data_IF_063668582805
#
_entry.id   IF_063668582805
#
_cell.length_a   1.000
_cell.length_b   1.000
_cell.length_c   1.000
_cell.angle_alpha   90.00
_cell.angle_beta   90.00
_cell.angle_gamma   90.00
#
_symmetry.space_group_name_H-M   'P 1'
#
loop_
_entity.id
_entity.type
_entity.pdbx_description
1 polymer ?
#
# COMPACT_ATOMS: atom_id res chain seq x y z
N UNK A 1 -9.61 56.60 22.41
CA UNK A 1 -9.59 56.02 21.17
C UNK A 1 -9.20 54.88 20.42
N UNK A 2 -10.02 54.02 20.73
CA UNK A 2 -9.85 52.53 20.50
C UNK A 2 -9.27 52.31 19.02
N UNK A 3 -8.16 51.87 18.40
CA UNK A 3 -8.27 51.55 17.30
C UNK A 3 -8.65 50.66 16.65
N UNK A 4 -9.46 50.69 14.89
CA UNK A 4 -10.09 49.18 14.54
C UNK A 4 -9.12 48.47 14.10
N UNK A 5 -8.92 47.60 15.15
CA UNK A 5 -7.49 46.20 14.37
C UNK A 5 -8.54 45.08 14.21
N UNK A 6 -9.42 45.25 13.59
CA UNK A 6 -10.54 44.00 13.42
C UNK A 6 -9.65 43.23 11.76
N UNK A 7 -9.66 43.83 10.74
CA UNK A 7 -9.09 42.62 9.57
C UNK A 7 -7.88 42.55 9.64
N UNK A 8 -6.93 42.92 10.81
CA UNK A 8 -5.69 42.43 10.84
C UNK A 8 -5.93 41.04 11.99
N UNK A 9 -6.41 41.10 12.63
CA UNK A 9 -6.99 39.60 13.51
C UNK A 9 -7.55 38.63 12.39
N UNK A 10 -8.62 39.27 11.52
CA UNK A 10 -9.24 38.14 10.64
C UNK A 10 -8.48 37.76 10.11
N UNK A 11 -7.43 38.53 9.49
CA UNK A 11 -6.19 37.90 8.58
C UNK A 11 -5.14 37.24 9.19
N UNK A 12 -4.83 37.40 10.48
CA UNK A 12 -4.36 36.09 11.66
C UNK A 12 -4.79 34.68 11.40
N UNK A 13 -6.14 34.90 11.80
CA UNK A 13 -6.65 33.69 11.81
C UNK A 13 -7.19 32.88 10.54
N UNK A 14 -7.33 33.57 9.25
CA UNK A 14 -7.38 33.46 7.80
C UNK A 14 -5.81 32.20 7.58
N UNK A 15 -4.61 32.95 8.03
CA UNK A 15 -3.44 32.99 7.81
C UNK A 15 -3.11 31.15 8.79
N UNK A 16 -3.34 31.37 9.90
CA UNK A 16 -2.99 30.03 10.74
C UNK A 16 -4.35 29.11 9.81
N UNK A 17 -5.45 28.89 9.75
CA UNK A 17 -6.25 28.42 9.03
C UNK A 17 -5.69 27.60 7.53
N UNK A 18 -5.00 28.06 7.20
CA UNK A 18 -4.37 27.84 5.51
C UNK A 18 -2.87 27.38 5.96
N UNK A 19 -2.00 27.50 7.22
CA UNK A 19 -0.97 27.00 7.52
C UNK A 19 -1.48 25.31 8.40
N UNK A 20 -2.37 25.33 8.91
CA UNK A 20 -2.94 24.29 9.33
C UNK A 20 -3.48 23.30 8.60
N UNK A 21 -3.69 23.92 7.41
CA UNK A 21 -4.09 22.22 6.10
C UNK A 21 -2.69 21.44 5.43
N UNK A 22 -2.08 21.65 5.51
CA UNK A 22 -0.79 21.33 5.03
C UNK A 22 -0.03 19.86 5.65
N UNK A 23 -0.73 18.82 5.95
CA UNK A 23 -0.46 17.74 6.92
C UNK A 23 -0.16 16.42 5.71
N UNK A 24 -0.12 16.84 4.70
CA UNK A 24 0.15 15.43 3.49
C UNK A 24 1.74 15.81 3.06
N UNK A 25 2.67 15.28 3.51
CA UNK A 25 4.08 15.77 3.06
C UNK A 25 4.13 14.40 2.40
N UNK A 26 4.70 14.59 0.97
CA UNK A 26 4.59 13.67 0.11
C UNK A 26 6.14 12.88 0.81
N UNK A 27 6.52 11.74 0.64
CA UNK A 27 7.54 10.99 1.16
C UNK A 27 8.13 10.08 0.09
N UNK A 28 9.62 9.92 0.28
CA UNK A 28 10.13 8.62 -0.40
C UNK A 28 10.04 7.57 -0.06
N UNK A 29 9.32 6.72 -0.64
CA UNK A 29 8.77 5.38 -0.28
C UNK A 29 10.12 4.19 -0.60
N UNK A 30 9.97 3.31 -0.32
CA UNK A 30 10.74 1.93 -1.18
C UNK A 30 9.41 1.40 -1.46
N UNK A 31 8.98 1.00 -3.39
CA UNK A 31 7.94 0.82 -3.97
C UNK A 31 8.15 -1.31 -4.42
N UNK A 32 7.17 -1.75 -4.67
CA UNK A 32 7.26 -3.07 -5.02
C UNK A 32 6.24 -2.98 -5.91
N UNK A 33 6.35 -3.75 -7.05
CA UNK A 33 4.67 -3.59 -8.32
C UNK A 33 5.06 -5.04 -8.29
N UNK A 34 3.67 -5.34 -8.66
CA UNK A 34 3.18 -6.78 -9.14
C UNK A 34 1.88 -6.48 -10.07
N UNK A 35 2.85 -6.50 -11.93
CA UNK A 35 2.22 -6.34 -12.49
C UNK A 35 0.61 -6.85 -13.14
N UNK A 36 0.51 -8.03 -13.00
CA UNK A 36 -0.33 -9.07 -13.02
C UNK A 36 -0.59 -10.34 -11.56
N UNK A 37 -1.96 -9.86 -11.29
CA UNK A 37 -2.71 -11.01 -10.89
C UNK A 37 -4.17 -11.28 -11.32
N UNK A 38 -4.47 -12.46 -10.75
CA UNK A 38 -5.66 -13.16 -11.20
C UNK A 38 -6.38 -13.69 -9.90
N UNK A 39 -7.67 -13.17 -9.93
CA UNK A 39 -8.66 -13.59 -8.84
C UNK A 39 -10.21 -14.10 -9.67
N UNK A 40 -10.28 -14.67 -10.30
CA UNK A 40 -11.66 -15.56 -10.82
C UNK A 40 -12.03 -16.84 -10.48
N UNK A 41 -12.62 -17.09 -9.54
CA UNK A 41 -13.44 -18.39 -9.42
C UNK A 41 -14.02 -19.16 -9.49
N UNK A 42 -14.58 -18.51 -10.36
CA UNK A 42 -15.57 -19.33 -12.05
C UNK A 42 -15.25 -19.49 -12.53
N UNK A 43 -13.92 -18.95 -13.04
CA UNK A 43 -13.00 -19.95 -13.96
C UNK A 43 -11.67 -20.50 -13.18
N UNK A 44 -11.72 -20.38 -11.85
CA UNK A 44 -11.12 -21.87 -11.35
C UNK A 44 -9.77 -20.86 -10.82
N UNK A 45 -9.15 -19.21 -11.50
CA UNK A 45 -8.08 -19.02 -11.20
C UNK A 45 -7.99 -17.80 -9.98
N UNK A 46 -6.92 -18.21 -8.96
CA UNK A 46 -6.85 -17.79 -7.97
C UNK A 46 -5.14 -17.11 -7.64
N UNK A 47 -4.81 -16.25 -6.86
CA UNK A 47 -3.78 -15.52 -6.24
C UNK A 47 -3.43 -15.45 -4.84
N UNK A 48 -2.22 -16.29 -4.57
CA UNK A 48 -1.57 -15.97 -2.97
C UNK A 48 -0.82 -14.65 -3.18
N UNK A 49 -0.45 -14.26 -2.19
CA UNK A 49 0.91 -13.38 -2.05
C UNK A 49 1.88 -13.72 -0.36
N UNK A 50 2.87 -14.04 -0.62
CA UNK A 50 3.78 -14.23 0.38
C UNK A 50 4.63 -12.73 0.44
N UNK A 51 4.56 -11.59 1.35
CA UNK A 51 5.33 -10.95 1.87
C UNK A 51 6.48 -10.94 2.99
N UNK A 52 7.65 -10.87 2.12
CA UNK A 52 8.42 -11.20 3.61
C UNK A 52 9.52 -9.99 3.92
N UNK A 53 9.61 -9.68 5.21
CA UNK A 53 11.13 -8.78 5.62
C UNK A 53 11.74 -9.37 5.89
N UNK A 54 12.68 -9.51 5.22
CA UNK A 54 14.33 -9.77 5.38
C UNK A 54 14.98 -8.82 6.55
N UNK A 55 14.75 -7.89 7.06
CA UNK A 55 15.53 -6.68 7.63
C UNK A 55 15.54 -7.19 9.33
N UNK A 56 16.03 -6.69 10.07
CA UNK A 56 15.88 -6.92 11.95
C UNK A 56 15.35 -5.91 12.17
N UNK A 57 14.28 -4.90 11.55
CA UNK A 57 13.19 -3.98 12.15
C UNK A 57 12.18 -4.50 11.45
N UNK A 58 10.91 -4.06 12.26
CA UNK A 58 9.84 -4.51 11.65
C UNK A 58 9.25 -3.08 10.25
N UNK A 59 8.85 -3.68 9.10
CA UNK A 59 8.52 -3.18 8.08
C UNK A 59 6.90 -2.39 7.91
N UNK A 60 6.47 -1.58 7.78
CA UNK A 60 4.92 -1.19 7.45
C UNK A 60 5.14 -1.16 6.54
N UNK A 61 3.84 -1.60 5.57
CA UNK A 61 3.58 -1.57 4.61
C UNK A 61 2.02 -0.79 4.26
N UNK A 62 2.19 -0.31 2.80
CA UNK A 62 0.46 0.14 2.15
C UNK A 62 0.44 -0.39 0.95
N UNK A 63 -1.08 -1.14 0.74
CA UNK A 63 -0.83 -2.02 -0.28
C UNK A 63 -1.95 -1.06 -1.29
N UNK A 64 -1.76 -1.05 -2.53
CA UNK A 64 -2.71 -0.38 -3.44
C UNK A 64 -3.60 -1.49 -4.37
N UNK A 65 -4.16 -1.80 -4.42
CA UNK A 65 -4.75 -2.57 -6.24
C UNK A 65 -5.66 -1.90 -7.00
N UNK A 66 -4.80 -2.31 -8.30
CA UNK A 66 -5.48 -1.29 -9.42
C UNK A 66 -6.34 -2.23 -10.52
N UNK A 67 -7.27 -1.89 -11.43
CA UNK A 67 -7.82 -2.60 -12.54
C UNK A 67 -6.87 -2.77 -13.43
N UNK A 68 -7.80 -3.49 -14.44
CA UNK A 68 -6.83 -2.99 -16.37
C UNK A 68 -6.80 -1.53 -16.86
N UNK A 69 -8.19 -0.88 -15.96
CA UNK A 69 -8.12 0.51 -16.59
C UNK A 69 -7.02 1.88 -15.82
N UNK A 70 -6.53 1.50 -14.84
CA UNK A 70 -5.61 1.86 -13.91
C UNK A 70 -6.16 2.33 -12.20
N UNK A 71 -7.58 2.27 -12.95
CA UNK A 71 -8.23 2.40 -11.40
C UNK A 71 -8.21 1.23 -9.98
N UNK A 72 -8.01 2.10 -9.31
CA UNK A 72 -7.20 2.10 -7.74
C UNK A 72 -8.85 1.57 -7.33
N UNK A 73 -8.51 0.19 -7.08
CA UNK A 73 -9.87 -0.38 -6.35
C UNK A 73 -10.07 -1.13 -4.98
N UNK A 74 -8.86 -0.97 -4.78
CA UNK A 74 -9.09 -1.06 -2.93
C UNK A 74 -7.56 -0.79 -2.35
N UNK A 75 -7.37 -0.66 -0.84
CA UNK A 75 -6.16 -0.42 -0.08
C UNK A 75 -5.94 -1.59 1.26
N UNK A 76 -4.93 -1.69 1.87
CA UNK A 76 -4.69 -2.02 2.89
C UNK A 76 -3.34 -1.30 3.67
N UNK A 77 -3.63 -0.24 4.36
CA UNK A 77 -2.91 1.02 5.19
C UNK A 77 -2.52 0.18 6.18
N UNK A 78 -1.20 -0.23 6.19
CA UNK A 78 -0.41 -0.27 7.78
C UNK A 78 0.05 -1.15 8.47
N UNK A 79 0.09 -2.60 6.97
CA UNK A 79 0.50 -3.71 6.89
C UNK A 79 1.73 -3.85 7.70
N UNK A 80 1.95 -4.36 9.02
CA UNK A 80 3.20 -4.52 9.53
C UNK A 80 3.69 -6.00 9.24
N UNK A 81 5.01 -6.08 8.99
CA UNK A 81 5.75 -7.73 8.86
C UNK A 81 6.79 -7.51 9.95
N UNK A 82 6.46 -8.71 11.05
CA UNK A 82 7.90 -8.41 11.76
C UNK A 82 9.26 -8.79 11.21
N UNK A 83 10.06 -8.34 12.30
CA UNK A 83 11.20 -8.84 11.76
C UNK A 83 12.03 -10.02 11.24
N UNK A 84 12.51 -10.39 10.03
CA UNK A 84 12.89 -11.90 9.36
C UNK A 84 11.74 -12.61 9.09
N UNK A 85 9.92 -11.53 9.65
CA UNK A 85 8.79 -12.21 9.31
C UNK A 85 8.32 -12.30 7.99
N UNK A 86 7.09 -13.31 7.42
CA UNK A 86 6.24 -13.42 6.61
C UNK A 86 5.03 -13.15 7.03
N UNK A 87 4.21 -12.55 5.80
CA UNK A 87 2.87 -12.35 5.77
C UNK A 87 2.20 -13.25 4.60
N UNK A 88 1.40 -14.73 4.28
CA UNK A 88 0.63 -14.89 3.24
C UNK A 88 -0.25 -15.34 3.26
N UNK A 89 -1.06 -14.51 2.58
CA UNK A 89 -2.91 -14.74 2.61
C UNK A 89 -2.95 -14.80 1.12
N UNK A 90 -4.18 -15.40 0.61
CA UNK A 90 -4.84 -15.22 -0.66
C UNK A 90 -4.94 -14.04 -1.15
N UNK A 91 -4.67 -13.12 -2.13
CA UNK A 91 -4.52 -11.86 -2.40
C UNK A 91 -5.39 -10.63 -2.05
N UNK A 92 -6.64 -11.40 -1.94
CA UNK A 92 -8.03 -10.57 -2.09
C UNK A 92 -8.46 -9.85 -0.42
N UNK A 93 -7.27 -11.06 0.30
CA UNK A 93 -7.24 -11.11 1.86
C UNK A 93 -6.44 -10.10 2.63
N UNK A 94 -5.28 -9.68 1.67
CA UNK A 94 -4.62 -8.43 2.19
C UNK A 94 -5.76 -7.00 2.11
N UNK A 95 -6.61 -7.14 1.77
CA UNK A 95 -7.27 -5.50 1.48
C UNK A 95 -8.71 -5.54 2.01
N UNK A 96 -8.98 -4.11 2.80
CA UNK A 96 -10.03 -3.82 3.42
C UNK A 96 -11.57 -4.53 2.98
N UNK A 97 -11.87 -4.56 1.36
CA UNK A 97 -12.47 -5.16 1.12
C UNK A 97 -12.42 -6.25 -0.07
N UNK A 98 -12.24 -7.44 0.56
CA UNK A 98 -11.90 -8.36 -0.27
C UNK A 98 -12.64 -8.78 -1.35
N UNK A 99 -14.17 -8.90 -1.75
CA UNK A 99 -14.94 -9.19 -2.72
C UNK A 99 -14.38 -7.71 -3.67
N UNK A 100 -14.02 -6.50 -3.48
CA UNK A 100 -14.00 -5.59 -4.81
C UNK A 100 -12.45 -6.22 -5.30
N UNK A 101 -11.52 -7.33 -4.61
CA UNK A 101 -10.58 -7.15 -5.59
C UNK A 101 -10.38 -8.53 -6.35
N UNK A 102 -11.07 -8.37 -7.65
CA UNK A 102 -11.27 -9.67 -8.18
C UNK A 102 -10.98 -9.20 -9.87
N UNK A 103 -11.02 -10.57 -10.70
CA UNK A 103 -10.76 -10.43 -12.29
C UNK A 103 -8.86 -10.24 -12.33
N UNK A 104 -8.99 -9.60 -13.11
CA UNK A 104 -7.14 -9.41 -13.48
C UNK A 104 -6.52 -7.53 -12.56
N UNK A 105 -5.43 -8.06 -11.72
CA UNK A 105 -5.13 -6.41 -11.11
C UNK A 105 -3.72 -6.65 -10.81
N UNK A 106 -3.08 -5.39 -10.47
CA UNK A 106 -2.33 -5.14 -10.26
C UNK A 106 -1.86 -4.13 -8.81
N UNK A 107 -0.63 -5.11 -8.26
CA UNK A 107 -0.70 -5.03 -6.74
C UNK A 107 0.73 -3.95 -6.86
N UNK A 108 0.73 -2.64 -5.93
CA UNK A 108 1.69 -1.56 -5.48
C UNK A 108 1.59 -1.78 -3.98
N UNK A 109 2.87 -2.19 -3.84
CA UNK A 109 3.27 -2.20 -2.29
C UNK A 109 4.06 -1.11 -2.16
N UNK A 110 3.91 -0.48 -0.98
CA UNK A 110 4.99 0.84 -0.48
C UNK A 110 5.47 0.70 1.02
N UNK A 111 6.70 1.05 1.29
CA UNK A 111 7.05 0.86 2.60
C UNK A 111 7.37 2.24 3.21
N UNK A 112 6.98 2.44 4.47
CA UNK A 112 7.35 4.06 5.16
C UNK A 112 8.99 3.67 5.65
N UNK A 113 9.36 2.13 5.71
CA UNK A 113 11.08 2.00 5.97
C UNK A 113 12.23 2.95 5.20
N UNK A 114 13.64 2.76 5.78
CA UNK A 114 14.49 2.84 5.18
C UNK A 114 14.43 2.52 3.63
N UNK A 115 15.19 3.53 2.66
CA UNK A 115 15.48 3.24 1.02
C UNK A 115 16.24 2.16 1.11
N UNK A 116 17.22 1.53 2.32
CA UNK A 116 18.22 0.59 2.52
C UNK A 116 17.62 -0.72 2.52
N UNK A 117 16.39 -0.66 2.93
CA UNK A 117 15.72 -1.76 3.69
C UNK A 117 14.33 -2.92 2.69
N UNK A 118 14.89 -2.86 1.99
CA UNK A 118 14.05 -4.47 1.04
C UNK A 118 13.45 -5.09 1.49
N UNK A 119 12.03 -5.52 0.82
CA UNK A 119 10.99 -6.49 1.29
C UNK A 119 10.74 -6.76 -0.38
N UNK A 120 10.27 -8.36 0.36
CA UNK A 120 10.04 -9.07 -0.62
C UNK A 120 8.76 -9.51 -1.12
N UNK A 121 8.05 -9.44 -2.02
CA UNK A 121 6.89 -10.45 -2.56
C UNK A 121 6.71 -11.64 -3.03
N UNK A 122 6.37 -12.90 -2.81
CA UNK A 122 6.10 -13.92 -3.72
C UNK A 122 4.54 -14.21 -4.57
N UNK A 123 4.36 -13.93 -5.40
CA UNK A 123 3.26 -14.04 -6.00
C UNK A 123 2.89 -15.38 -6.43
N UNK A 124 2.03 -16.01 -5.89
CA UNK A 124 1.42 -17.58 -6.40
C UNK A 124 0.36 -17.44 -7.17
N UNK A 125 0.36 -17.96 -8.31
CA UNK A 125 -1.25 -17.99 -9.37
C UNK A 125 -1.25 -19.43 -9.62
N UNK A 126 -2.97 -19.73 -9.06
CA UNK A 126 -3.39 -21.20 -9.31
C UNK A 126 -4.45 -21.05 -10.29
N UNK A 127 -4.44 -22.25 -11.07
CA UNK A 127 -5.60 -22.96 -11.62
C UNK A 127 -6.26 -23.99 -10.94
N UNK A 128 -7.52 -23.85 -10.50
CA UNK A 128 -8.13 -25.27 -10.41
C UNK A 128 -9.26 -25.53 -11.17
N UNK A 129 -9.32 -25.25 -12.39
CA UNK A 129 -10.37 -25.44 -13.28
C UNK A 129 -10.10 -26.79 -13.78
N UNK A 130 -11.37 -27.91 -14.27
CA UNK A 130 -10.94 -29.23 -14.56
C UNK A 130 -10.15 -29.27 -15.67
N UNK A 131 -10.29 -28.12 -17.00
CA UNK A 131 -9.58 -28.08 -18.18
C UNK A 131 -8.14 -27.80 -18.35
N UNK A 132 -7.46 -26.93 -17.31
CA UNK A 132 -6.26 -26.72 -17.17
C UNK A 132 -5.82 -26.40 -16.47
N UNK A 133 -6.08 -27.31 -15.36
CA UNK A 133 -4.81 -26.64 -13.84
C UNK A 133 -3.82 -26.40 -14.04
N UNK A 134 -3.19 -25.61 -13.14
CA UNK A 134 -1.35 -25.15 -13.56
C UNK A 134 -1.10 -24.12 -12.16
N UNK A 135 -0.22 -24.29 -11.94
CA UNK A 135 0.51 -23.57 -10.85
C UNK A 135 1.93 -22.90 -11.16
N UNK A 136 1.56 -21.53 -10.89
CA UNK A 136 3.16 -20.63 -11.20
C UNK A 136 3.44 -20.03 -9.81
N UNK A 137 4.33 -19.35 -9.86
CA UNK A 137 5.16 -18.27 -8.83
C UNK A 137 5.86 -17.23 -9.12
N UNK A 138 6.21 -16.11 -8.61
CA UNK A 138 6.95 -15.46 -9.25
C UNK A 138 7.37 -14.22 -7.86
N UNK A 139 8.57 -14.37 -7.64
CA UNK A 139 9.42 -13.61 -6.78
C UNK A 139 9.88 -12.01 -7.36
N UNK A 140 9.12 -11.07 -6.47
CA UNK A 140 9.60 -9.54 -6.56
C UNK A 140 10.00 -8.87 -5.37
N UNK A 141 11.14 -7.86 -5.78
CA UNK A 141 12.35 -7.20 -4.65
C UNK A 141 12.01 -5.82 -4.98
N UNK A 142 11.32 -5.19 -3.85
CA UNK A 142 11.62 -3.52 -3.47
C UNK A 142 12.80 -2.75 -3.70
N UNK A 143 13.01 -3.05 -4.97
CA UNK A 143 14.07 -2.01 -5.35
C UNK A 143 13.46 -0.68 -6.30
N UNK A 144 12.04 -0.38 -6.38
CA UNK A 144 12.14 0.67 -7.01
C UNK A 144 11.61 2.04 -6.33
N UNK A 145 11.66 2.95 -6.09
CA UNK A 145 11.56 4.02 -5.28
C UNK A 145 10.02 4.92 -5.71
N UNK A 146 9.04 5.51 -5.04
CA UNK A 146 8.42 6.50 -5.37
C UNK A 146 8.37 7.36 -4.68
N UNK A 147 8.54 8.61 -5.01
CA UNK A 147 8.94 10.07 -4.60
C UNK A 147 7.39 11.12 -3.93
N UNK A 148 6.24 10.32 -4.55
CA UNK A 148 5.06 10.60 -4.37
C UNK A 148 3.97 10.25 -3.30
N UNK A 149 4.72 8.97 -2.69
CA UNK A 149 3.52 8.55 -2.22
C UNK A 149 3.19 9.25 -0.69
N UNK A 150 1.89 8.90 0.02
CA UNK A 150 1.32 9.80 0.87
C UNK A 150 1.27 8.58 1.92
N UNK A 151 1.60 8.49 3.09
CA UNK A 151 1.86 8.13 4.01
C UNK A 151 0.35 8.20 5.42
N UNK A 152 -0.54 7.21 5.37
CA UNK A 152 -1.75 7.78 6.15
C UNK A 152 -2.06 6.77 7.24
N UNK A 153 -0.71 6.38 7.95
CA UNK A 153 -0.31 5.07 9.37
C UNK A 153 -0.72 5.69 10.42
N UNK A 154 -1.19 6.03 11.49
CA UNK A 154 -0.75 7.02 12.79
C UNK A 154 0.52 6.73 13.06
N UNK A 155 1.40 7.75 13.16
CA UNK A 155 2.75 7.33 13.81
C UNK A 155 2.61 7.10 15.74
N UNK A 156 2.17 5.92 15.86
CA UNK A 156 2.44 5.99 17.27
C UNK A 156 2.94 7.24 18.27
N UNK A 157 2.50 7.34 19.05
CA UNK A 157 3.57 8.68 19.71
C UNK A 157 4.33 7.65 20.94
N UNK A 158 5.43 7.99 20.40
CA UNK A 158 6.66 7.17 21.75
C UNK A 158 6.13 7.16 22.79
N UNK A 159 5.56 6.56 23.23
CA UNK A 159 5.43 6.82 25.27
C UNK A 159 6.63 7.36 25.87
#
# INVERSE_FOLDING_TARGET
MFQKNGPLLLILILLSILMTCSGAHAYTAQRLVIPYASIDAVKGWWSGVAIHNPTSNPIILGLKSYDASGTQINEHLCLEIPPQGTQTNTLQNFFSDPPAVSGRVSIYITSNGPLSDHFQATLFLGNNGNSNPGFAFQTYESRDIDQTSQWLCPVESPE
#
